data_IF_911807284366
#
_entry.id   IF_911807284366
#
_cell.length_a   1.000
_cell.length_b   1.000
_cell.length_c   1.000
_cell.angle_alpha   90.00
_cell.angle_beta   90.00
_cell.angle_gamma   90.00
#
_symmetry.space_group_name_H-M   'P 1'
#
loop_
_entity.id
_entity.type
_entity.pdbx_description
1 polymer ?
#
# COMPACT_ATOMS: atom_id res chain seq x y z
N UNK A 1 -3.92 -12.33 -8.47
CA UNK A 1 -3.43 -11.08 -9.58
C UNK A 1 -2.30 -10.81 -9.41
N UNK A 2 -1.66 -10.60 -11.19
CA UNK A 2 -0.56 -10.54 -10.76
C UNK A 2 -0.10 -9.32 -11.98
N UNK A 3 -0.40 -7.85 -11.79
CA UNK A 3 -0.34 -7.12 -13.04
C UNK A 3 0.18 -5.35 -12.39
N UNK A 4 0.67 -4.71 -13.59
CA UNK A 4 1.31 -3.43 -13.16
C UNK A 4 0.02 -2.37 -12.66
N UNK A 5 0.14 -1.05 -12.48
CA UNK A 5 -1.16 0.03 -12.28
C UNK A 5 -1.87 0.01 -13.30
N UNK A 6 -2.75 -1.00 -13.34
CA UNK A 6 -3.94 -0.92 -14.67
C UNK A 6 -5.45 -0.72 -14.07
N UNK A 7 -6.14 -0.05 -15.04
CA UNK A 7 -7.93 -0.29 -14.58
C UNK A 7 -8.38 -1.18 -13.97
N UNK A 8 -7.59 -2.68 -14.75
CA UNK A 8 -8.04 -3.82 -14.63
C UNK A 8 -7.73 -4.52 -13.21
N UNK A 9 -6.72 -3.94 -12.83
CA UNK A 9 -6.14 -4.30 -11.33
C UNK A 9 -7.13 -4.03 -10.29
N UNK A 10 -7.03 -2.11 -10.60
CA UNK A 10 -8.09 -1.68 -10.15
C UNK A 10 -9.67 -1.85 -9.61
N UNK A 11 -10.18 -2.56 -10.92
CA UNK A 11 -11.51 -3.10 -10.93
C UNK A 11 -11.45 -4.75 -10.29
N UNK A 12 -10.29 -5.27 -10.40
CA UNK A 12 -9.88 -6.48 -9.36
C UNK A 12 -10.55 -6.22 -8.44
N UNK A 13 -10.11 -5.25 -7.71
CA UNK A 13 -10.72 -5.34 -6.35
C UNK A 13 -11.68 -5.30 -5.61
N UNK A 14 -12.53 -4.69 -6.71
CA UNK A 14 -14.16 -4.55 -6.76
C UNK A 14 -14.88 -5.92 -7.48
N UNK A 15 -14.85 -6.76 -8.22
CA UNK A 15 -15.54 -7.15 -8.82
C UNK A 15 -15.19 -8.79 -8.19
N UNK A 16 -13.86 -9.16 -7.88
CA UNK A 16 -13.31 -10.10 -7.27
C UNK A 16 -14.10 -10.54 -5.79
N UNK A 17 -14.17 -9.65 -4.83
CA UNK A 17 -14.84 -9.61 -3.63
C UNK A 17 -16.19 -9.54 -3.78
N UNK A 18 -16.97 -9.03 -4.72
CA UNK A 18 -18.49 -8.87 -4.88
C UNK A 18 -18.97 -10.61 -5.35
N UNK A 19 -17.96 -11.22 -5.83
CA UNK A 19 -18.23 -12.65 -6.08
C UNK A 19 -18.13 -13.37 -5.23
N UNK A 20 -17.91 -13.31 -3.98
CA UNK A 20 -17.78 -13.54 -2.37
C UNK A 20 -16.22 -14.00 -2.55
N UNK A 21 -15.07 -13.83 -3.63
CA UNK A 21 -13.82 -14.23 -3.62
C UNK A 21 -12.99 -13.56 -2.64
N UNK A 22 -11.81 -14.24 -2.52
CA UNK A 22 -10.61 -13.32 -1.49
C UNK A 22 -9.62 -12.58 -2.71
N UNK A 23 -9.42 -11.44 -3.22
CA UNK A 23 -8.61 -10.56 -4.04
C UNK A 23 -7.15 -11.15 -2.99
N UNK A 24 -5.91 -12.23 -4.24
CA UNK A 24 -4.52 -11.61 -3.84
C UNK A 24 -3.77 -11.24 -4.59
N UNK A 25 -3.31 -10.24 -4.65
CA UNK A 25 -2.00 -9.09 -5.64
C UNK A 25 -0.96 -9.68 -5.24
N UNK A 26 -0.46 -10.19 -6.06
CA UNK A 26 0.86 -10.89 -6.10
C UNK A 26 1.88 -9.79 -6.77
N UNK A 27 3.21 -9.60 -5.90
CA UNK A 27 4.18 -8.81 -6.38
C UNK A 27 4.73 -8.51 -7.93
N UNK A 28 4.84 -8.32 -8.92
CA UNK A 28 5.10 -8.00 -10.08
C UNK A 28 6.79 -8.15 -10.04
N UNK A 29 7.26 -8.28 -9.01
CA UNK A 29 9.38 -8.54 -8.44
C UNK A 29 9.85 -9.53 -8.00
N UNK A 30 8.38 -10.80 -7.86
CA UNK A 30 8.85 -11.91 -7.54
C UNK A 30 9.51 -12.64 -8.54
N UNK A 31 9.93 -13.90 -8.40
CA UNK A 31 10.85 -14.77 -9.09
C UNK A 31 9.67 -15.64 -9.20
N UNK A 32 10.25 -16.56 -10.39
CA UNK A 32 9.21 -18.22 -10.12
C UNK A 32 8.79 -18.51 -9.65
N UNK A 33 9.76 -19.00 -8.71
CA UNK A 33 9.69 -19.79 -7.43
C UNK A 33 8.46 -19.03 -6.27
N UNK A 34 9.04 -18.19 -6.14
CA UNK A 34 7.90 -17.27 -5.07
C UNK A 34 6.68 -17.29 -5.58
N UNK A 35 6.30 -16.96 -7.07
CA UNK A 35 4.95 -17.00 -7.32
C UNK A 35 4.51 -18.50 -7.06
N UNK A 36 4.85 -19.47 -7.69
CA UNK A 36 4.45 -20.97 -7.39
C UNK A 36 4.06 -20.99 -6.09
N UNK A 37 4.81 -20.76 -5.30
CA UNK A 37 4.92 -20.91 -4.03
C UNK A 37 3.16 -20.27 -3.37
N UNK A 38 3.07 -18.97 -4.09
CA UNK A 38 1.86 -18.07 -3.14
C UNK A 38 0.99 -18.68 -3.98
N UNK A 39 0.67 -19.22 -5.28
CA UNK A 39 -0.41 -19.71 -6.03
C UNK A 39 -0.78 -21.00 -5.58
N UNK A 40 0.35 -21.61 -5.16
CA UNK A 40 -0.16 -22.93 -4.12
C UNK A 40 -0.58 -22.75 -2.68
N UNK A 41 0.04 -22.00 -1.88
CA UNK A 41 -0.44 -21.58 -0.47
C UNK A 41 -1.37 -21.21 -0.64
N UNK A 42 -1.92 -20.14 -1.66
CA UNK A 42 -3.16 -19.55 -1.57
C UNK A 42 -4.13 -20.37 -1.54
N UNK A 43 -4.55 -21.27 -2.43
CA UNK A 43 -5.36 -22.45 -3.19
C UNK A 43 -5.71 -21.64 -4.02
N UNK A 44 -4.87 -20.96 -5.17
CA UNK A 44 -5.57 -19.97 -6.57
C UNK A 44 -6.74 -20.82 -7.17
N UNK A 45 -7.55 -20.00 -7.46
CA UNK A 45 -8.54 -20.62 -8.06
C UNK A 45 -8.80 -20.00 -9.66
N UNK A 46 -8.42 -19.14 -9.55
CA UNK A 46 -8.33 -18.01 -10.87
C UNK A 46 -6.73 -17.08 -11.24
N UNK A 47 -6.11 -17.22 -12.27
CA UNK A 47 -5.07 -15.99 -12.08
C UNK A 47 -5.16 -15.04 -13.40
N UNK A 48 -5.41 -13.99 -12.81
CA UNK A 48 -5.52 -12.81 -13.38
C UNK A 48 -3.86 -12.11 -13.70
N UNK A 49 -3.59 -12.14 -15.02
CA UNK A 49 -1.81 -11.43 -15.40
C UNK A 49 -2.27 -10.44 -16.28
N UNK A 50 -0.89 -9.65 -16.25
CA UNK A 50 -0.39 -8.75 -17.11
C UNK A 50 0.18 -9.19 -18.15
N UNK A 51 0.19 -9.38 -19.20
CA UNK A 51 1.40 -10.17 -20.15
C UNK A 51 2.40 -10.05 -20.17
N UNK A 52 2.87 -8.52 -19.65
CA UNK A 52 4.50 -7.94 -19.53
C UNK A 52 5.23 -8.95 -18.84
N UNK A 53 4.61 -9.53 -17.77
CA UNK A 53 5.00 -10.69 -16.77
C UNK A 53 4.56 -11.93 -17.24
N UNK A 54 4.89 -12.40 -18.42
CA UNK A 54 4.34 -13.71 -19.00
C UNK A 54 5.61 -14.69 -19.11
N UNK A 55 6.99 -13.80 -19.07
CA UNK A 55 8.04 -14.83 -19.30
C UNK A 55 8.56 -15.17 -17.35
N UNK A 56 7.85 -14.28 -16.56
CA UNK A 56 8.30 -15.23 -15.17
C UNK A 56 7.39 -16.06 -14.66
N UNK A 57 5.56 -15.61 -15.69
CA UNK A 57 4.69 -16.56 -14.93
C UNK A 57 4.85 -17.69 -15.37
N UNK A 58 5.13 -18.07 -16.57
CA UNK A 58 5.49 -19.25 -17.36
C UNK A 58 6.36 -20.36 -16.97
N UNK A 59 7.44 -19.77 -15.97
CA UNK A 59 8.26 -20.31 -15.84
C UNK A 59 8.16 -20.82 -14.33
N UNK A 60 6.71 -19.87 -13.42
CA UNK A 60 6.58 -20.22 -12.41
C UNK A 60 5.24 -21.41 -12.26
N UNK A 61 4.35 -21.40 -13.85
CA UNK A 61 3.22 -22.34 -14.31
C UNK A 61 4.10 -23.67 -14.30
N UNK A 62 5.06 -24.24 -15.02
CA UNK A 62 6.30 -25.29 -15.06
C UNK A 62 6.31 -25.95 -13.84
N UNK A 63 6.67 -24.65 -12.81
CA UNK A 63 6.98 -25.66 -11.37
C UNK A 63 5.71 -25.84 -10.67
N UNK A 64 4.59 -26.38 -11.11
CA UNK A 64 3.39 -26.55 -10.32
C UNK A 64 2.49 -27.30 -10.94
N UNK A 65 2.19 -28.66 -10.36
CA UNK A 65 1.12 -29.56 -11.00
C UNK A 65 -0.97 -28.82 -10.83
N UNK A 66 -1.03 -27.76 -10.37
CA UNK A 66 -1.95 -27.38 -10.41
C UNK A 66 -2.42 -26.59 -11.59
N UNK A 67 -3.35 -26.86 -12.39
CA UNK A 67 -3.92 -26.20 -13.63
C UNK A 67 -4.99 -24.84 -12.75
N UNK A 68 -4.04 -23.60 -13.13
CA UNK A 68 -5.00 -22.52 -12.94
C UNK A 68 -5.25 -22.09 -14.12
N UNK A 69 -6.76 -21.28 -14.22
CA UNK A 69 -6.99 -21.06 -15.37
C UNK A 69 -6.86 -19.50 -15.36
N UNK A 70 -6.51 -19.01 -16.66
CA UNK A 70 -5.54 -18.06 -16.72
C UNK A 70 -6.45 -17.12 -17.53
N UNK A 71 -6.23 -15.18 -16.84
CA UNK A 71 -6.85 -14.31 -18.37
C UNK A 71 -5.88 -13.57 -18.40
N UNK A 72 -5.67 -13.25 -19.52
CA UNK A 72 -4.66 -12.28 -19.62
C UNK A 72 -5.28 -10.54 -19.95
N UNK A 73 -4.23 -9.75 -19.01
CA UNK A 73 -4.94 -7.96 -19.21
C UNK A 73 -3.38 -7.98 -20.79
N UNK A 74 -3.86 -7.56 -21.58
CA UNK A 74 -3.43 -6.63 -22.93
C UNK A 74 -3.49 -5.24 -22.63
N UNK A 75 -2.13 -4.69 -22.18
CA UNK A 75 -2.04 -3.17 -21.65
C UNK A 75 -0.92 -2.41 -23.01
N UNK A 76 -2.21 -1.62 -23.63
CA UNK A 76 -1.22 -0.72 -24.86
C UNK A 76 -0.50 0.26 -24.16
N UNK A 77 0.06 0.16 -22.65
CA UNK A 77 0.70 1.55 -22.71
C UNK A 77 2.02 0.31 -22.70
N UNK A 78 2.40 -0.74 -22.19
CA UNK A 78 3.28 -2.14 -22.64
C UNK A 78 3.86 -2.57 -23.69
N UNK A 79 2.47 -2.17 -25.12
CA UNK A 79 2.44 -2.38 -26.36
C UNK A 79 3.53 -1.23 -27.12
N UNK A 80 3.23 -0.15 -26.36
CA UNK A 80 3.87 1.12 -27.20
C UNK A 80 5.21 1.32 -26.80
N UNK A 81 5.93 0.20 -25.68
CA UNK A 81 6.91 -0.07 -25.04
C UNK A 81 7.82 -0.91 -25.64
N UNK A 82 6.72 -1.79 -26.68
CA UNK A 82 7.36 -3.26 -27.00
C UNK A 82 7.40 -4.24 -25.59
N UNK A 83 7.07 -4.21 -24.75
CA UNK A 83 7.41 -5.21 -23.46
C UNK A 83 5.80 -5.76 -23.08
N UNK A 84 5.04 -6.02 -23.71
CA UNK A 84 3.59 -6.60 -23.71
C UNK A 84 3.81 -7.78 -23.53
N UNK A 85 4.93 -9.01 -23.72
CA UNK A 85 5.00 -10.39 -24.01
C UNK A 85 3.85 -11.37 -24.49
N UNK A 86 3.54 -12.18 -23.86
CA UNK A 86 2.52 -13.38 -24.94
C UNK A 86 1.38 -13.73 -23.64
N UNK A 87 0.43 -13.48 -24.68
CA UNK A 87 -0.92 -14.22 -23.98
C UNK A 87 -0.88 -16.09 -23.33
N UNK A 88 -1.11 -16.07 -21.88
CA UNK A 88 -0.66 -17.76 -21.50
C UNK A 88 -2.12 -18.03 -21.08
N UNK A 89 -3.36 -16.99 -21.22
CA UNK A 89 -4.83 -17.88 -21.20
C UNK A 89 -5.59 -18.25 -22.18
N UNK A 90 -6.57 -18.70 -21.92
CA UNK A 90 -7.60 -18.66 -23.18
C UNK A 90 -8.10 -17.49 -23.13
N UNK A 91 -8.43 -17.03 -22.55
CA UNK A 91 -9.29 -15.46 -22.52
C UNK A 91 -8.00 -13.97 -22.18
N UNK A 92 -8.56 -13.16 -23.24
CA UNK A 92 -8.02 -12.11 -22.62
C UNK A 92 -8.74 -11.49 -21.83
N UNK A 93 -8.67 -10.16 -20.80
CA UNK A 93 -9.46 -9.14 -19.82
C UNK A 93 -11.10 -8.86 -20.66
N UNK A 94 -10.56 -8.03 -21.89
CA UNK A 94 -12.03 -7.85 -22.30
C UNK A 94 -13.16 -8.55 -22.85
N UNK A 95 -12.80 -9.97 -23.03
CA UNK A 95 -13.41 -10.95 -23.69
C UNK A 95 -14.05 -11.67 -22.85
N UNK A 96 -13.03 -11.67 -21.46
CA UNK A 96 -13.64 -12.44 -20.45
C UNK A 96 -14.89 -11.41 -19.90
N UNK A 97 -14.68 -10.62 -19.88
CA UNK A 97 -15.72 -9.50 -19.12
C UNK A 97 -16.76 -9.26 -19.97
N UNK A 98 -16.68 -9.20 -21.53
CA UNK A 98 -17.93 -9.20 -22.44
C UNK A 98 -18.54 -10.35 -22.20
N UNK A 99 -18.23 -11.75 -21.58
CA UNK A 99 -18.79 -12.77 -21.87
C UNK A 99 -19.95 -12.87 -20.28
N UNK A 100 -19.07 -12.08 -19.37
CA UNK A 100 -19.98 -11.82 -18.29
C UNK A 100 -21.39 -11.45 -18.49
N UNK A 101 -22.60 -11.88 -16.98
CA UNK A 101 -24.02 -11.23 -16.95
C UNK A 101 -24.00 -10.24 -16.38
N UNK A 102 -24.30 -9.02 -17.42
CA UNK A 102 -24.80 -7.22 -16.52
C UNK A 102 -25.83 -7.37 -15.55
N UNK A 103 -26.41 -7.92 -15.62
CA UNK A 103 -27.57 -8.45 -14.41
C UNK A 103 -26.79 -9.03 -13.25
N UNK A 104 -26.05 -9.43 -13.01
CA UNK A 104 -25.13 -10.08 -11.66
C UNK A 104 -25.61 -9.89 -10.39
N UNK A 105 -26.45 -10.21 -9.53
CA UNK A 105 -26.83 -9.67 -8.39
C UNK A 105 -25.73 -10.16 -7.04
N UNK A 106 -24.78 -9.36 -7.16
CA UNK A 106 -23.78 -9.69 -6.16
C UNK A 106 -24.52 -9.23 -4.42
N UNK A 107 -23.49 -9.94 -3.49
CA UNK A 107 -24.12 -10.52 -2.25
C UNK A 107 -22.80 -9.61 -1.56
N UNK A 108 -23.41 -7.97 -0.42
CA UNK A 108 -23.19 -7.92 0.72
C UNK A 108 -22.19 -9.12 1.65
N UNK A 109 -20.99 -9.15 2.26
CA UNK A 109 -20.56 -10.12 3.02
C UNK A 109 -21.85 -10.04 4.40
N UNK A 110 -22.20 -11.69 4.72
CA UNK A 110 -22.91 -11.76 5.56
C UNK A 110 -22.28 -11.45 7.05
N UNK A 111 -21.15 -11.33 7.16
CA UNK A 111 -19.90 -10.90 8.62
C UNK A 111 -18.94 -10.04 8.20
N UNK A 112 -18.61 -8.69 8.48
CA UNK A 112 -17.73 -7.84 7.81
C UNK A 112 -16.37 -8.15 8.43
N UNK A 113 -16.20 -9.45 9.24
CA UNK A 113 -15.49 -10.42 9.51
C UNK A 113 -14.62 -11.35 8.48
N UNK A 114 -15.33 -11.20 7.68
CA UNK A 114 -15.18 -11.89 6.49
C UNK A 114 -14.08 -11.81 5.79
N UNK A 115 -12.45 -12.64 5.46
CA UNK A 115 -11.62 -11.86 4.53
C UNK A 115 -11.92 -11.48 3.36
N UNK A 116 -11.20 -10.04 2.88
CA UNK A 116 -11.92 -9.67 1.42
C UNK A 116 -10.59 -9.77 0.71
N UNK A 117 -9.79 -9.76 1.62
CA UNK A 117 -7.98 -9.75 0.42
C UNK A 117 -6.89 -10.17 0.91
N UNK A 118 -5.91 -10.71 0.62
CA UNK A 118 -4.83 -11.38 1.17
C UNK A 118 -3.55 -10.45 0.03
N UNK A 119 -2.29 -10.57 1.29
CA UNK A 119 -1.31 -9.73 0.69
C UNK A 119 -0.55 -11.01 1.39
N UNK A 120 0.81 -11.14 0.42
CA UNK A 120 1.80 -11.47 1.03
C UNK A 120 3.31 -10.83 1.04
N UNK A 121 3.92 -10.95 2.35
CA UNK A 121 5.10 -10.63 2.62
C UNK A 121 5.91 -10.88 2.34
N UNK A 122 7.70 -9.88 2.19
CA UNK A 122 8.45 -10.68 1.52
C UNK A 122 9.43 -11.39 2.33
N UNK A 123 9.29 -11.66 3.67
CA UNK A 123 9.47 -12.64 4.87
C UNK A 123 10.81 -12.64 5.03
N UNK A 124 11.72 -11.62 5.65
CA UNK A 124 13.01 -11.59 5.82
C UNK A 124 13.79 -12.85 6.34
N UNK A 125 12.99 -13.82 6.96
CA UNK A 125 13.36 -14.92 7.34
C UNK A 125 12.87 -16.42 7.27
N UNK A 126 12.27 -16.27 5.88
CA UNK A 126 11.79 -17.82 5.49
C UNK A 126 10.87 -17.29 4.05
N UNK A 127 9.73 -18.29 3.99
CA UNK A 127 8.87 -18.27 3.03
C UNK A 127 7.85 -16.95 3.52
N UNK A 128 7.39 -16.07 2.06
CA UNK A 128 6.19 -15.31 2.21
C UNK A 128 5.37 -15.85 3.08
N UNK A 129 4.71 -14.83 4.25
CA UNK A 129 3.49 -15.11 5.09
C UNK A 129 2.19 -14.45 4.21
N UNK A 130 1.49 -14.73 3.66
CA UNK A 130 -0.23 -14.58 4.02
C UNK A 130 -1.08 -13.42 4.57
N UNK A 131 -1.26 -12.42 5.09
CA UNK A 131 -1.50 -11.60 5.74
C UNK A 131 -3.18 -11.74 5.49
N UNK A 132 -4.24 -11.67 6.14
CA UNK A 132 -5.30 -11.85 5.73
C UNK A 132 -6.39 -10.83 6.06
N UNK A 133 -6.80 -10.05 4.77
CA UNK A 133 -7.93 -8.76 5.16
C UNK A 133 -9.00 -8.86 5.51
N UNK A 134 -9.60 -8.06 6.32
CA UNK A 134 -11.51 -8.18 6.30
C UNK A 134 -11.88 -7.05 6.03
N UNK A 135 -13.39 -7.05 5.55
CA UNK A 135 -14.52 -6.18 5.25
C UNK A 135 -14.28 -4.80 6.20
N UNK A 136 -14.12 -4.87 7.11
CA UNK A 136 -14.33 -4.27 8.52
C UNK A 136 -13.26 -3.20 8.19
N UNK A 137 -11.90 -3.91 8.56
CA UNK A 137 -10.46 -3.55 8.38
C UNK A 137 -10.19 -2.43 6.78
N UNK A 138 -10.57 -3.01 5.24
CA UNK A 138 -10.61 -2.24 4.32
C UNK A 138 -12.02 -1.44 4.70
N UNK A 139 -12.54 -0.83 5.18
CA UNK A 139 -13.89 -0.06 5.09
C UNK A 139 -13.29 1.40 6.22
N UNK A 140 -12.51 0.69 7.11
CA UNK A 140 -12.61 1.82 8.52
C UNK A 140 -11.08 2.14 7.64
N UNK A 141 -10.23 1.69 6.97
CA UNK A 141 -8.96 2.21 6.53
C UNK A 141 -9.13 2.91 5.80
N UNK A 142 -10.10 2.90 5.06
CA UNK A 142 -10.96 3.77 3.88
C UNK A 142 -11.39 5.13 3.82
N UNK A 143 -11.96 4.62 5.19
CA UNK A 143 -12.63 6.21 6.15
C UNK A 143 -11.41 6.82 6.85
N UNK A 144 -10.61 6.68 7.64
CA UNK A 144 -9.09 6.82 8.16
C UNK A 144 -8.82 7.70 7.40
N UNK A 145 -8.32 7.00 6.30
CA UNK A 145 -7.19 7.91 4.87
C UNK A 145 -8.11 9.01 4.57
N UNK A 146 -9.55 9.29 4.66
CA UNK A 146 -10.22 10.68 4.09
C UNK A 146 -9.55 11.81 4.51
N UNK A 147 -10.22 11.26 6.35
CA UNK A 147 -10.00 12.10 7.41
C UNK A 147 -8.40 12.65 7.58
N UNK A 148 -8.13 11.33 7.37
CA UNK A 148 -6.10 11.27 8.29
C UNK A 148 -5.53 12.85 7.14
N UNK A 149 -5.76 12.74 5.53
CA UNK A 149 -5.33 13.13 4.61
C UNK A 149 -6.22 14.73 3.97
N UNK A 150 -7.32 14.84 4.47
CA UNK A 150 -8.33 15.90 4.29
C UNK A 150 -8.95 15.78 2.93
N UNK A 151 -9.06 14.65 2.36
CA UNK A 151 -8.94 14.07 1.00
C UNK A 151 -10.80 14.63 0.83
N UNK A 152 -10.99 15.62 -0.45
CA UNK A 152 -12.10 15.91 -0.82
C UNK A 152 -12.44 15.09 -1.59
N UNK A 153 -13.92 15.09 -1.79
CA UNK A 153 -14.79 14.58 -3.06
C UNK A 153 -14.19 14.94 -4.36
N UNK A 154 -14.02 13.88 -5.10
CA UNK A 154 -14.22 14.11 -7.08
C UNK A 154 -13.00 14.91 -7.12
N UNK A 155 -11.51 14.80 -6.29
CA UNK A 155 -10.20 14.58 -6.13
C UNK A 155 -10.09 13.71 -8.12
N UNK A 156 -8.36 14.12 -7.83
CA UNK A 156 -7.85 13.53 -8.65
C UNK A 156 -6.79 12.61 -8.01
N UNK A 157 -6.29 11.57 -8.51
CA UNK A 157 -5.54 11.07 -7.79
C UNK A 157 -4.60 10.15 -8.75
N UNK A 158 -3.02 10.37 -9.05
CA UNK A 158 -2.54 9.67 -9.39
C UNK A 158 -1.86 8.39 -8.95
N UNK A 159 -2.00 7.49 -9.51
CA UNK A 159 -1.54 5.65 -8.78
C UNK A 159 -0.50 5.49 -9.16
N UNK A 160 0.96 5.91 -8.10
CA UNK A 160 1.96 5.11 -8.52
C UNK A 160 2.58 4.59 -7.57
N UNK A 161 1.72 4.15 -6.20
CA UNK A 161 1.93 3.23 -5.33
C UNK A 161 1.31 1.79 -6.17
N UNK A 162 2.23 0.67 -5.83
CA UNK A 162 1.84 -0.32 -6.45
C UNK A 162 0.67 -0.95 -5.88
N UNK A 163 -0.23 -1.34 -6.96
CA UNK A 163 -1.78 -1.76 -6.08
C UNK A 163 -1.34 -3.09 -5.48
N UNK A 164 -0.18 -3.89 -5.73
CA UNK A 164 -0.35 -5.07 -5.29
C UNK A 164 0.67 -5.19 -3.82
N UNK A 165 1.02 -4.12 -3.10
CA UNK A 165 1.70 -3.59 -1.59
C UNK A 165 0.83 -3.49 -1.42
N UNK A 166 0.41 -4.17 -0.06
CA UNK A 166 -0.90 -3.52 0.79
C UNK A 166 -2.07 -3.47 0.38
N UNK A 167 -2.02 -3.87 -1.23
CA UNK A 167 -3.41 -3.72 -1.55
C UNK A 167 -3.65 -2.62 -1.97
N UNK A 168 -2.60 -1.64 -2.48
CA UNK A 168 -2.43 -0.21 -3.13
C UNK A 168 -2.64 0.35 -1.92
N UNK A 169 -2.50 0.39 -0.68
CA UNK A 169 -2.38 1.05 0.56
C UNK A 169 -3.94 1.54 1.18
N UNK A 170 -4.86 0.70 0.67
CA UNK A 170 -6.64 0.78 0.31
C UNK A 170 -6.83 2.01 -0.33
N UNK A 171 -6.38 2.54 -1.10
CA UNK A 171 -6.44 3.80 -1.84
C UNK A 171 -7.76 2.98 -3.15
N UNK A 172 -7.44 1.47 -3.49
CA UNK A 172 -8.99 1.28 -4.65
C UNK A 172 -10.40 1.82 -3.81
N UNK A 173 -10.39 1.36 -2.88
CA UNK A 173 -11.90 1.69 -2.25
C UNK A 173 -12.20 2.89 -1.31
N UNK A 174 -10.76 3.99 -1.14
CA UNK A 174 -10.93 5.15 -0.81
C UNK A 174 -11.17 6.02 -1.76
N UNK A 175 -11.06 5.46 -3.19
CA UNK A 175 -10.81 6.62 -3.99
C UNK A 175 -12.50 6.30 -4.82
N UNK A 176 -12.84 5.19 -5.01
CA UNK A 176 -14.46 4.92 -5.14
C UNK A 176 -15.01 5.68 -4.37
N UNK A 177 -14.82 5.10 -2.80
CA UNK A 177 -15.72 6.19 -1.79
C UNK A 177 -16.20 7.62 -2.04
N UNK A 178 -14.49 8.46 -2.70
CA UNK A 178 -14.87 9.37 -2.87
C UNK A 178 -15.32 9.87 -4.51
N UNK A 179 -15.73 9.42 -5.10
CA UNK A 179 -15.94 9.29 -6.63
C UNK A 179 -14.54 9.74 -7.24
N UNK A 180 -13.80 9.52 -6.63
CA UNK A 180 -12.34 9.92 -7.65
C UNK A 180 -11.87 9.79 -8.79
N UNK A 181 -11.29 11.12 -9.77
CA UNK A 181 -11.02 10.59 -10.87
C UNK A 181 -9.37 9.55 -10.19
N UNK A 182 -9.03 8.88 -11.02
CA UNK A 182 -7.62 8.22 -10.80
C UNK A 182 -6.82 7.83 -12.13
N UNK A 183 -5.85 8.16 -12.26
CA UNK A 183 -5.13 8.16 -13.41
C UNK A 183 -3.95 7.11 -12.91
N UNK A 184 -3.90 6.03 -13.85
CA UNK A 184 -2.87 5.13 -13.50
C UNK A 184 -1.42 5.11 -14.06
N UNK A 185 -0.39 5.16 -13.17
CA UNK A 185 1.01 5.36 -13.83
C UNK A 185 1.74 4.28 -13.93
N UNK A 186 1.62 3.08 -14.95
CA UNK A 186 2.26 2.39 -15.20
C UNK A 186 4.07 2.48 -15.08
N UNK A 187 4.29 3.16 -15.55
CA UNK A 187 5.98 3.19 -14.89
C UNK A 187 6.20 5.00 -14.25
N UNK A 188 7.57 5.03 -13.64
CA UNK A 188 7.85 6.06 -12.55
C UNK A 188 8.54 6.50 -13.37
N UNK A 189 8.48 7.67 -13.86
CA UNK A 189 9.54 8.57 -14.54
C UNK A 189 8.42 9.82 -13.82
N UNK A 190 9.83 11.13 -13.76
CA UNK A 190 9.30 12.38 -13.41
C UNK A 190 8.50 12.75 -14.05
N UNK A 191 9.36 12.89 -15.39
CA UNK A 191 8.65 13.94 -16.65
C UNK A 191 7.15 13.27 -16.97
N UNK A 192 6.93 12.20 -16.88
CA UNK A 192 5.42 11.84 -17.09
C UNK A 192 4.65 11.65 -15.99
N UNK A 193 5.31 11.66 -14.65
CA UNK A 193 4.45 12.41 -13.18
C UNK A 193 4.23 13.82 -13.61
N UNK A 194 4.86 14.67 -14.00
CA UNK A 194 4.62 16.24 -14.06
C UNK A 194 3.66 16.36 -15.25
N UNK A 195 3.83 15.61 -16.42
CA UNK A 195 3.14 15.72 -17.25
C UNK A 195 1.77 15.57 -17.01
N UNK A 196 1.43 14.43 -16.70
CA UNK A 196 0.13 13.99 -15.88
C UNK A 196 -0.56 14.66 -14.83
N UNK A 197 -0.06 15.41 -13.77
CA UNK A 197 -0.24 16.51 -13.28
C UNK A 197 -0.77 17.75 -13.15
N UNK A 198 0.03 18.08 -14.47
CA UNK A 198 -0.37 19.36 -15.48
C UNK A 198 -1.89 18.73 -16.42
N UNK A 199 -2.10 17.90 -17.01
CA UNK A 199 -3.05 17.16 -17.54
C UNK A 199 -4.01 17.09 -16.84
N UNK A 200 -4.27 16.33 -16.08
CA UNK A 200 -5.43 15.53 -15.39
C UNK A 200 -5.60 16.22 -13.99
N UNK A 201 -4.90 17.64 -13.61
CA UNK A 201 -5.22 18.39 -12.19
C UNK A 201 -4.96 17.68 -11.11
N UNK A 202 -3.90 16.28 -11.31
CA UNK A 202 -3.50 15.67 -9.68
C UNK A 202 -3.68 16.49 -9.11
N UNK A 203 -4.50 15.69 -7.57
CA UNK A 203 -4.11 16.28 -6.45
C UNK A 203 -3.32 15.91 -5.62
N UNK A 204 -3.75 14.20 -5.47
CA UNK A 204 -2.68 13.53 -4.17
C UNK A 204 -2.41 12.22 -5.16
N UNK A 205 -1.32 11.90 -4.55
CA UNK A 205 -0.19 10.94 -5.29
C UNK A 205 0.16 10.14 -3.61
N UNK A 206 0.35 9.02 -3.69
CA UNK A 206 1.59 8.29 -2.82
C UNK A 206 2.74 7.30 -3.79
N UNK A 207 3.93 7.35 -3.20
CA UNK A 207 5.09 6.88 -2.88
C UNK A 207 6.26 6.57 -1.86
N UNK A 208 6.77 6.01 -2.48
CA UNK A 208 7.84 5.23 -1.39
C UNK A 208 8.73 6.30 -1.55
N UNK A 209 9.97 6.41 -0.77
CA UNK A 209 10.99 7.86 -0.94
C UNK A 209 11.77 7.64 -1.68
N UNK A 210 11.92 6.87 -2.83
CA UNK A 210 12.35 6.50 -4.03
C UNK A 210 11.93 7.44 -5.16
N UNK A 211 10.41 7.33 -5.15
CA UNK A 211 9.69 7.92 -6.24
C UNK A 211 9.40 9.19 -6.01
N UNK A 212 9.49 10.23 -4.44
CA UNK A 212 10.23 11.63 -4.13
C UNK A 212 11.52 11.79 -4.25
N UNK A 213 12.19 10.99 -4.52
CA UNK A 213 13.51 11.16 -4.74
C UNK A 213 13.55 11.49 -6.27
N UNK A 214 13.31 10.58 -7.06
CA UNK A 214 12.51 10.61 -8.44
C UNK A 214 12.04 12.23 -8.79
N UNK A 215 11.34 12.31 -8.09
CA UNK A 215 10.47 13.57 -8.87
C UNK A 215 11.22 15.11 -8.18
N UNK A 216 11.99 15.21 -6.94
CA UNK A 216 12.75 16.06 -6.14
C UNK A 216 14.21 16.68 -7.53
N UNK A 217 14.69 15.78 -7.87
CA UNK A 217 15.46 15.47 -8.79
C UNK A 217 15.84 15.31 -10.34
N UNK A 218 14.44 15.42 -10.26
CA UNK A 218 14.22 14.80 -11.83
C UNK A 218 14.96 16.64 -12.64
N UNK A 219 14.74 16.21 -13.91
CA UNK A 219 16.30 17.53 -14.98
C UNK A 219 14.82 18.83 -14.93
N UNK A 220 15.79 19.99 -14.89
CA UNK A 220 14.97 20.94 -15.12
C UNK A 220 13.75 21.10 -16.88
N UNK A 221 14.26 19.90 -17.24
CA UNK A 221 13.28 20.00 -18.85
C UNK A 221 12.43 18.91 -18.58
N UNK A 222 12.34 18.11 -17.54
CA UNK A 222 11.17 17.45 -17.38
C UNK A 222 10.20 17.73 -16.19
N UNK A 223 10.70 19.23 -15.30
CA UNK A 223 9.95 19.96 -14.63
C UNK A 223 8.39 20.61 -14.79
N UNK A 224 7.95 20.75 -14.69
CA UNK A 224 6.48 21.54 -15.05
C UNK A 224 6.35 22.34 -13.25
N UNK A 225 5.76 23.97 -13.62
CA UNK A 225 5.49 23.85 -12.42
C UNK A 225 3.87 23.89 -11.89
N UNK A 226 4.08 23.81 -10.93
CA UNK A 226 3.02 23.43 -10.46
C UNK A 226 1.24 24.47 -10.38
N UNK A 227 0.29 23.83 -11.09
CA UNK A 227 -0.54 25.18 -11.06
C UNK A 227 -1.60 25.56 -9.60
N UNK A 228 -1.20 23.91 -9.04
CA UNK A 228 -2.21 24.18 -7.79
C UNK A 228 -1.13 23.50 -6.74
N UNK A 229 -1.52 23.25 -5.53
CA UNK A 229 -1.05 22.44 -4.66
C UNK A 229 -1.24 21.17 -4.86
N UNK A 230 -0.11 20.23 -4.85
CA UNK A 230 -0.06 18.47 -4.82
C UNK A 230 0.33 18.01 -3.31
N UNK A 231 -0.21 17.24 -3.04
CA UNK A 231 -0.39 16.55 -1.43
C UNK A 231 0.27 15.18 -2.18
N UNK A 232 1.48 14.79 -1.73
CA UNK A 232 2.16 13.80 -1.63
C UNK A 232 2.36 12.28 -0.43
N UNK A 233 1.93 11.39 -0.50
CA UNK A 233 1.91 10.64 0.58
C UNK A 233 3.48 9.78 0.67
N UNK A 234 4.26 9.43 1.35
CA UNK A 234 5.15 8.74 1.52
C UNK A 234 5.30 7.65 3.01
N UNK A 235 5.55 6.52 2.37
CA UNK A 235 5.55 5.34 3.35
C UNK A 235 6.68 4.60 3.35
N UNK A 236 7.10 3.70 4.09
CA UNK A 236 8.41 2.14 4.04
C UNK A 236 9.51 2.50 4.21
N UNK A 237 10.06 3.98 4.39
CA UNK A 237 11.30 4.57 5.29
C UNK A 237 11.14 6.05 5.36
N UNK A 238 11.47 6.87 6.35
CA UNK A 238 11.36 7.64 6.91
C UNK A 238 12.37 8.49 5.73
N UNK A 239 11.38 9.37 4.54
CA UNK A 239 12.40 10.15 3.55
C UNK A 239 13.55 11.48 4.16
N UNK A 240 14.81 11.10 3.43
CA UNK A 240 15.87 12.38 3.41
C UNK A 240 14.48 13.53 3.82
N UNK A 241 15.59 14.43 5.03
CA UNK A 241 14.86 15.78 4.99
C UNK A 241 15.35 16.65 3.57
N UNK A 242 16.50 16.46 2.69
CA UNK A 242 16.74 17.03 1.61
C UNK A 242 15.76 16.70 1.06
N UNK A 243 15.17 15.42 0.52
CA UNK A 243 14.22 15.18 -0.22
C UNK A 243 12.82 16.00 0.14
N UNK A 244 12.51 16.35 0.97
CA UNK A 244 10.73 16.74 1.84
C UNK A 244 11.31 18.40 1.42
N UNK A 245 12.52 19.01 1.38
CA UNK A 245 13.01 20.50 1.22
C UNK A 245 12.37 20.42 -0.68
N UNK A 246 13.07 19.92 -1.18
CA UNK A 246 13.40 20.20 -2.48
C UNK A 246 11.62 19.99 -3.04
N UNK A 247 10.98 18.86 -2.75
CA UNK A 247 9.61 18.57 -3.09
C UNK A 247 8.49 19.77 -2.33
N UNK A 248 8.91 20.37 -1.68
CA UNK A 248 8.18 21.57 -0.37
C UNK A 248 8.32 22.92 -2.03
N UNK A 249 9.89 23.24 -2.25
CA UNK A 249 9.64 23.90 -3.00
C UNK A 249 9.87 23.99 -4.03
N UNK A 250 9.13 22.58 -4.87
CA UNK A 250 8.92 22.46 -5.99
C UNK A 250 7.13 22.18 -6.13
N UNK A 251 6.29 22.60 -4.66
CA UNK A 251 5.10 22.91 -4.43
C UNK A 251 4.37 21.52 -4.13
N UNK A 252 4.82 20.88 -3.67
CA UNK A 252 4.26 19.55 -3.08
C UNK A 252 4.02 19.68 -1.49
N UNK A 253 3.12 19.36 -1.05
CA UNK A 253 2.95 18.99 0.28
C UNK A 253 3.28 17.89 0.88
N UNK A 254 4.24 17.12 1.38
CA UNK A 254 4.49 15.85 2.05
C UNK A 254 3.67 15.37 3.40
N UNK A 255 3.52 14.48 3.50
CA UNK A 255 3.43 13.73 4.36
C UNK A 255 3.47 12.30 4.73
N UNK A 256 4.52 12.09 5.77
CA UNK A 256 5.04 10.83 5.97
C UNK A 256 3.77 10.06 6.60
N UNK A 257 3.66 9.12 6.49
CA UNK A 257 3.49 7.87 7.11
C UNK A 257 3.85 6.40 7.59
N UNK A 258 3.51 6.06 8.54
CA UNK A 258 4.13 4.12 8.71
C UNK A 258 2.53 3.38 8.62
N UNK A 259 2.95 2.20 8.59
CA UNK A 259 2.52 1.02 8.60
C UNK A 259 2.73 -0.10 8.40
N UNK A 260 2.27 -1.34 8.64
CA UNK A 260 2.88 -2.76 8.12
C UNK A 260 1.65 -3.45 7.27
N UNK A 261 1.79 -4.34 6.50
CA UNK A 261 1.55 -5.00 5.77
C UNK A 261 0.14 -6.05 7.21
N UNK A 262 0.66 -6.06 7.71
CA UNK A 262 -0.15 -6.57 9.33
C UNK A 262 -1.31 -5.90 10.11
N UNK A 263 -0.99 -4.48 9.49
CA UNK A 263 -2.18 -3.43 9.78
C UNK A 263 -3.14 -3.33 8.69
N UNK A 264 -2.63 -3.92 7.38
CA UNK A 264 -3.60 -2.86 6.18
C UNK A 264 -2.90 -1.61 5.68
N UNK A 265 -2.10 -1.33 5.90
CA UNK A 265 -1.61 -0.10 6.14
C UNK A 265 -1.23 1.20 6.46
N UNK A 266 -1.70 2.05 6.88
CA UNK A 266 -1.12 3.58 7.95
C UNK A 266 -1.83 3.23 9.32
N UNK A 267 -1.10 3.35 9.88
CA UNK A 267 -1.65 3.56 11.23
C UNK A 267 -0.79 5.01 11.87
N UNK A 268 0.33 5.31 11.60
CA UNK A 268 0.67 6.42 12.28
C UNK A 268 1.02 7.53 10.73
N UNK A 269 0.68 8.47 11.01
CA UNK A 269 1.34 10.10 10.23
C UNK A 269 2.11 11.26 11.17
N UNK A 270 2.80 11.70 10.62
CA UNK A 270 3.09 12.73 11.14
C UNK A 270 2.52 14.12 10.46
N UNK A 271 1.35 14.17 11.29
CA UNK A 271 0.36 15.22 11.06
C UNK A 271 1.38 16.68 11.58
N UNK A 272 0.75 17.88 10.72
CA UNK A 272 1.89 19.16 10.89
C UNK A 272 0.98 20.09 11.63
N UNK A 273 1.56 20.20 12.27
CA UNK A 273 0.76 21.56 12.89
C UNK A 273 1.37 23.10 12.92
N UNK A 274 0.62 24.00 12.54
CA UNK A 274 0.61 24.85 11.72
C UNK A 274 1.47 26.11 12.31
N UNK A 275 1.11 25.83 14.00
CA UNK A 275 2.45 26.58 14.64
C UNK A 275 3.98 26.24 14.47
N UNK A 276 4.44 25.35 13.42
CA UNK A 276 5.55 25.02 13.57
C UNK A 276 6.44 25.62 12.29
N UNK A 277 5.06 26.31 11.42
CA UNK A 277 5.65 27.05 10.15
C UNK A 277 6.54 28.21 10.25
N UNK A 278 6.90 28.66 12.14
CA UNK A 278 7.55 29.43 12.12
C UNK A 278 9.13 28.75 12.98
N UNK A 279 9.02 27.66 13.01
CA UNK A 279 10.26 26.82 13.80
C UNK A 279 11.35 27.12 12.09
N UNK A 280 12.42 26.74 13.08
CA UNK A 280 13.92 26.52 11.69
C UNK A 280 13.84 25.53 10.77
N UNK A 281 14.26 25.65 9.88
CA UNK A 281 14.30 24.56 8.93
C UNK A 281 14.71 22.56 9.53
N UNK A 282 16.31 23.09 10.29
CA UNK A 282 16.27 21.50 11.26
C UNK A 282 15.40 21.25 12.19
N UNK A 283 14.60 21.64 12.52
CA UNK A 283 13.75 21.58 13.85
C UNK A 283 12.22 21.31 12.67
N UNK A 284 12.02 21.82 11.98
CA UNK A 284 11.17 20.97 10.67
C UNK A 284 11.56 19.98 10.63
N UNK A 285 12.57 19.77 9.92
CA UNK A 285 13.64 18.36 9.22
C UNK A 285 13.32 17.62 10.65
N UNK A 286 13.45 17.30 11.34
CA UNK A 286 13.23 16.63 13.17
C UNK A 286 12.04 15.67 12.95
N UNK A 287 11.14 17.09 12.82
CA UNK A 287 9.42 16.58 13.14
C UNK A 287 9.13 15.85 11.99
N UNK A 288 9.67 15.77 10.89
CA UNK A 288 9.12 15.52 9.87
C UNK A 288 9.57 13.88 9.19
N UNK A 289 11.16 14.31 10.54
CA UNK A 289 11.59 12.33 10.30
C UNK A 289 10.57 11.42 11.12
N UNK A 290 10.03 12.46 11.90
CA UNK A 290 9.19 10.92 12.85
C UNK A 290 7.79 10.63 11.90
N UNK A 291 7.77 9.40 12.46
CA UNK A 291 6.06 8.79 12.10
C UNK A 291 4.88 9.61 12.74
N UNK A 292 5.16 10.19 14.15
CA UNK A 292 3.95 10.97 14.00
C UNK A 292 2.77 10.25 15.20
N UNK A 293 1.94 10.55 14.96
CA UNK A 293 0.80 10.01 15.88
C UNK A 293 -0.24 9.40 14.93
N UNK A 294 -1.44 8.51 15.78
CA UNK A 294 -1.79 7.42 15.19
C UNK A 294 -3.16 7.90 14.05
N UNK A 295 -3.69 7.17 13.69
CA UNK A 295 -4.63 7.49 12.54
C UNK A 295 -6.36 7.12 13.18
N UNK A 296 -7.11 7.94 12.73
CA UNK A 296 -8.43 8.50 13.56
C UNK A 296 -9.12 6.55 13.71
N UNK A 297 -9.06 5.92 12.45
CA UNK A 297 -9.29 4.32 12.63
C UNK A 297 -8.81 3.54 13.36
N UNK A 298 -7.54 3.73 13.87
CA UNK A 298 -6.66 2.75 14.69
C UNK A 298 -7.14 2.99 15.97
N UNK A 299 -7.29 2.08 16.53
CA UNK A 299 -8.09 2.06 18.31
C UNK A 299 -6.51 2.76 19.45
N UNK A 300 -5.45 2.27 19.04
CA UNK A 300 -4.60 2.65 19.91
C UNK A 300 -3.31 1.57 18.91
N UNK A 301 -1.96 2.70 19.10
CA UNK A 301 -0.69 2.74 18.72
C UNK A 301 -0.41 3.08 20.07
N UNK A 302 0.82 2.03 20.75
CA UNK A 302 1.54 2.40 21.98
C UNK A 302 2.88 2.10 21.90
N UNK A 303 3.85 2.68 22.65
CA UNK A 303 5.03 2.30 22.33
C UNK A 303 5.63 1.66 23.49
N UNK A 304 5.57 0.02 23.99
CA UNK A 304 5.45 -1.04 25.07
C UNK A 304 6.84 -1.24 25.61
N UNK A 305 6.88 -1.44 26.63
CA UNK A 305 8.21 -2.03 27.01
C UNK A 305 7.46 -3.57 27.18
N UNK A 306 8.84 -3.97 26.55
CA UNK A 306 8.33 -5.97 26.42
C UNK A 306 8.33 -6.90 27.36
N UNK A 307 8.93 -6.32 28.11
CA UNK A 307 8.90 -7.07 29.86
C UNK A 307 7.56 -6.52 30.71
N UNK A 308 7.15 -5.31 30.89
CA UNK A 308 6.13 -4.99 31.46
C UNK A 308 4.81 -4.29 31.03
N UNK A 309 4.79 -4.57 29.73
CA UNK A 309 3.56 -4.05 28.80
C UNK A 309 3.25 -2.24 29.13
N UNK A 310 4.43 -1.81 29.96
CA UNK A 310 4.23 -0.43 30.35
C UNK A 310 4.28 0.49 29.31
N UNK A 311 3.65 1.40 29.12
CA UNK A 311 3.91 2.63 28.44
C UNK A 311 5.26 3.08 28.68
N UNK A 312 6.18 3.39 27.18
CA UNK A 312 7.54 4.21 27.98
C UNK A 312 7.51 5.77 27.49
N UNK A 313 8.16 6.12 28.95
CA UNK A 313 8.28 7.79 29.17
C UNK A 313 8.12 8.81 27.84
N UNK A 314 7.74 9.36 27.76
CA UNK A 314 7.95 10.39 26.51
C UNK A 314 8.97 11.41 26.66
N UNK A 315 10.00 10.79 26.42
CA UNK A 315 10.99 11.60 26.60
C UNK A 315 12.23 11.40 25.74
N UNK A 316 11.67 10.81 24.20
CA UNK A 316 12.33 10.86 22.96
C UNK A 316 13.62 9.80 23.14
N UNK A 317 13.88 9.32 24.41
CA UNK A 317 15.28 8.57 24.17
C UNK A 317 14.65 6.91 24.74
N UNK A 318 13.83 6.74 25.66
CA UNK A 318 13.34 5.40 26.36
C UNK A 318 12.97 4.87 25.07
N UNK A 319 13.23 3.42 24.55
CA UNK A 319 12.72 2.57 23.58
C UNK A 319 12.13 1.72 23.87
N UNK A 320 11.08 1.26 23.47
CA UNK A 320 10.07 -0.05 23.45
C UNK A 320 9.41 -0.30 21.93
N UNK A 321 9.03 -1.38 22.36
CA UNK A 321 8.39 -2.04 20.88
C UNK A 321 6.76 -1.11 20.27
N UNK A 322 6.64 -0.80 19.06
CA UNK A 322 5.43 -0.40 18.88
C UNK A 322 4.37 -1.51 18.59
N UNK A 323 3.29 -1.50 19.49
CA UNK A 323 2.44 -2.32 19.63
C UNK A 323 0.69 -1.83 19.35
N UNK A 324 0.08 -2.34 18.75
CA UNK A 324 -0.62 -1.85 17.28
C UNK A 324 -2.17 -2.55 18.07
N UNK A 325 -3.48 -2.18 18.40
CA UNK A 325 -4.28 -2.77 18.52
C UNK A 325 -5.39 -1.73 17.26
N UNK A 326 -6.67 -2.63 17.08
CA UNK A 326 -7.90 -2.42 16.43
C UNK A 326 -8.37 -2.68 15.42
N UNK A 327 -9.52 -2.40 14.76
CA UNK A 327 -10.22 -3.06 13.61
C UNK A 327 -9.32 -2.77 12.27
N UNK A 328 -8.20 -2.79 12.35
CA UNK A 328 -7.73 -2.78 10.99
C UNK A 328 -6.14 -3.81 10.92
N UNK A 329 -6.20 -4.21 12.13
CA UNK A 329 -4.97 -5.33 12.36
C UNK A 329 -5.42 -6.15 11.51
N UNK A 330 -4.37 -6.83 11.00
CA UNK A 330 -4.85 -8.09 10.15
C UNK A 330 -5.78 -9.53 10.85
N UNK A 331 -6.29 -10.20 10.62
CA UNK A 331 -6.98 -11.50 10.96
C UNK A 331 -6.35 -12.37 11.47
N UNK A 332 -4.74 -12.56 10.55
CA UNK A 332 -4.16 -13.46 11.09
C UNK A 332 -2.89 -13.52 9.73
N UNK A 333 -1.81 -14.50 9.60
CA UNK A 333 -1.66 -15.29 8.87
C UNK A 333 -2.52 -16.40 8.39
N UNK A 334 -2.51 -16.11 6.76
CA UNK A 334 -3.10 -17.30 6.02
C UNK A 334 -2.74 -19.07 6.65
N UNK A 335 -2.94 -19.75 6.91
CA UNK A 335 -2.64 -20.96 7.10
C UNK A 335 -1.01 -21.19 7.84
N UNK A 336 -1.12 -20.17 9.01
CA UNK A 336 -0.40 -19.95 10.16
C UNK A 336 -0.99 -19.54 10.97
N UNK A 337 -1.30 -20.89 11.70
CA UNK A 337 -1.74 -20.52 13.42
C UNK A 337 -0.82 -19.58 13.90
N UNK A 338 0.57 -20.80 14.03
CA UNK A 338 1.92 -20.54 15.21
C UNK A 338 2.15 -19.34 14.89
N UNK A 339 2.65 -18.65 13.71
CA UNK A 339 2.95 -17.38 13.53
C UNK A 339 2.08 -16.47 14.04
N UNK A 340 0.57 -16.55 13.72
CA UNK A 340 -0.40 -15.40 14.23
C UNK A 340 -0.68 -15.39 15.59
N UNK A 341 -0.78 -16.39 16.57
CA UNK A 341 -0.57 -16.39 17.85
C UNK A 341 0.73 -15.78 18.53
N UNK A 342 1.90 -15.95 17.88
CA UNK A 342 3.35 -15.42 18.32
C UNK A 342 3.35 -13.78 18.21
N UNK A 343 2.38 -13.58 17.17
CA UNK A 343 2.53 -11.69 16.89
C UNK A 343 1.20 -10.92 17.48
N UNK A 344 0.63 -12.15 17.60
CA UNK A 344 -0.83 -11.50 18.63
C UNK A 344 -0.53 -11.88 19.98
N UNK A 345 -0.17 -10.62 21.25
CA UNK A 345 -0.37 -11.77 22.47
C UNK A 345 -0.95 -10.36 22.97
N UNK A 346 -0.76 -10.81 24.32
CA UNK A 346 -2.04 -10.02 25.15
C UNK A 346 -2.51 -8.83 24.72
N UNK A 347 -3.95 -9.09 23.82
CA UNK A 347 -4.27 -8.40 23.14
C UNK A 347 -4.16 -7.17 22.02
N UNK A 348 -2.50 -7.25 21.83
CA UNK A 348 -1.89 -6.67 20.57
C UNK A 348 -1.06 -7.71 19.98
N UNK A 349 -0.64 -6.91 18.40
CA UNK A 349 -0.53 -7.22 17.71
C UNK A 349 1.36 -6.41 17.58
N UNK A 350 2.22 -7.29 17.84
CA UNK A 350 3.52 -7.12 17.87
C UNK A 350 4.20 -6.95 16.52
N UNK A 351 4.67 -5.64 16.21
CA UNK A 351 5.28 -4.76 15.09
C UNK A 351 6.87 -5.40 14.73
N UNK A 352 7.08 -5.70 15.87
CA UNK A 352 8.97 -5.79 16.14
C UNK A 352 9.57 -4.79 15.40
N UNK A 353 8.99 -3.77 15.43
CA UNK A 353 9.62 -2.37 15.23
C UNK A 353 9.82 -1.59 16.67
N UNK A 354 11.28 -1.34 16.80
CA UNK A 354 11.74 -0.27 17.95
C UNK A 354 11.25 1.46 17.86
N UNK A 355 10.89 1.76 18.89
CA UNK A 355 10.46 3.21 18.70
C UNK A 355 10.73 3.93 20.19
N UNK A 356 10.47 4.99 20.08
CA UNK A 356 10.83 6.29 21.46
C UNK A 356 9.66 7.08 21.01
N UNK A 357 8.59 7.41 22.36
CA UNK A 357 8.41 8.71 22.18
C UNK A 357 8.25 10.29 22.70
N UNK A 358 8.45 10.84 21.29
CA UNK A 358 8.79 12.77 22.19
C UNK A 358 7.82 13.03 22.99
N UNK A 359 8.40 14.04 23.35
CA UNK A 359 7.75 15.08 24.48
C UNK A 359 6.04 15.66 23.84
N UNK A 360 6.28 15.77 22.48
CA UNK A 360 4.97 16.54 21.54
C UNK A 360 3.94 14.98 21.34
N UNK A 361 4.08 14.27 22.28
CA UNK A 361 3.38 12.82 22.05
C UNK A 361 3.93 11.90 20.47
N UNK A 362 4.73 12.34 19.39
CA UNK A 362 5.40 11.64 18.11
C UNK A 362 5.98 10.70 18.65
N UNK A 363 5.57 9.28 17.76
CA UNK A 363 6.44 8.11 17.51
C UNK A 363 7.15 8.09 16.77
N UNK A 364 8.69 7.99 17.20
CA UNK A 364 9.79 7.68 16.19
C UNK A 364 10.58 5.94 16.30
N UNK A 365 10.49 5.80 15.05
CA UNK A 365 11.16 4.14 14.67
C UNK A 365 12.52 4.51 14.80
N UNK A 366 13.25 4.02 15.57
CA UNK A 366 14.56 4.09 15.60
C UNK A 366 15.09 2.54 14.82
N UNK A 367 14.67 1.33 15.12
CA UNK A 367 15.60 0.42 14.39
C UNK A 367 14.26 -0.89 14.17
N UNK A 368 14.77 -2.48 13.92
CA UNK A 368 13.52 -3.26 13.96
C UNK A 368 14.38 -4.25 15.13
N UNK A 369 13.97 -5.18 16.19
CA UNK A 369 14.07 -5.76 17.30
C UNK A 369 14.43 -7.05 16.62
N UNK A 370 14.51 -7.45 15.85
CA UNK A 370 15.32 -8.75 14.98
C UNK A 370 16.34 -8.29 14.48
N UNK A 371 17.06 -7.37 13.88
CA UNK A 371 18.46 -6.28 13.69
C UNK A 371 19.27 -6.20 14.41
N UNK A 372 18.85 -6.48 16.05
CA UNK A 372 19.48 -6.05 17.40
C UNK A 372 20.14 -7.55 17.44
#
# INVERSE_FOLDING_TARGET
VLAANTPELFEAHYFIPMTGAIINTINTRLDAHTITYILEHSDAKLFIVDTQFSSVIKKSLEQTNKKIPIIDIIDSQAQLKNEEGECLGEWNYENFLASGDPNYKWKRPTDEWQAISLSYTSGTTGKPKGVVYHHRGSYLMSMGSVVAWNMSNNLSYLYTVPMFHCNGWGYPWTLALLHSKVIFCRYIVAKDIFNLIDQHNITHFGGAPIVLNLIANAKNEEKKALKHKVYAMTAGAPPPSVILEKMEKLGFEVMHVYGLTETYGHILHCAWNSSWNELSQDKKAEIKAQQGVRYPHTEEVAVLNLKTYEHVPMDGETMGEIMIRGNTVMKGYYKNKEATEETMKNGWFHSGDLAVVHPNGYIQVKDRSKDI
#
